data_IF_408177168108
#
_entry.id   IF_408177168108
#
_cell.length_a   1.000
_cell.length_b   1.000
_cell.length_c   1.000
_cell.angle_alpha   90.00
_cell.angle_beta   90.00
_cell.angle_gamma   90.00
#
_symmetry.space_group_name_H-M   'P 1'
#
loop_
_entity.id
_entity.type
_entity.pdbx_description
1 polymer ?
#
# COMPACT_ATOMS: atom_id res chain seq x y z
N UNK A 1 -7.44 -55.51 8.53
CA UNK A 1 -7.49 -54.69 9.37
C UNK A 1 -7.47 -53.41 8.49
N UNK A 2 -8.88 -52.57 8.45
CA UNK A 2 -8.45 -51.04 7.65
C UNK A 2 -8.57 -50.04 8.52
N UNK A 3 -6.74 -50.18 8.88
CA UNK A 3 -6.67 -48.74 10.00
C UNK A 3 -7.19 -47.04 9.33
N UNK A 4 -8.62 -46.78 9.79
CA UNK A 4 -8.12 -45.38 9.81
C UNK A 4 -7.61 -44.50 10.57
N UNK A 5 -6.74 -43.57 9.61
CA UNK A 5 -6.12 -42.58 9.76
C UNK A 5 -7.18 -41.55 10.16
N UNK A 6 -7.06 -41.18 11.39
CA UNK A 6 -8.13 -39.80 11.54
C UNK A 6 -6.88 -38.58 11.61
N UNK A 7 -6.97 -37.70 10.31
CA UNK A 7 -6.48 -36.79 10.26
C UNK A 7 -7.09 -35.64 10.78
N UNK A 8 -6.08 -35.32 11.94
CA UNK A 8 -6.76 -34.29 13.03
C UNK A 8 -6.36 -32.78 12.40
N UNK A 9 -7.30 -32.24 12.40
CA UNK A 9 -7.44 -30.82 11.78
C UNK A 9 -7.09 -29.78 13.30
N UNK A 10 -5.87 -29.54 12.82
CA UNK A 10 -5.21 -28.52 13.99
C UNK A 10 -6.05 -27.52 13.63
N UNK A 11 -6.71 -26.86 13.77
CA UNK A 11 -7.52 -25.65 13.72
C UNK A 11 -6.03 -24.08 13.86
N UNK A 12 -5.51 -23.64 13.40
CA UNK A 12 -4.73 -22.63 13.95
C UNK A 12 -5.45 -21.78 14.29
N UNK A 13 -5.46 -20.98 15.61
CA UNK A 13 -5.94 -19.29 15.82
C UNK A 13 -5.62 -18.61 14.79
N UNK A 14 -6.19 -18.28 14.30
CA UNK A 14 -6.09 -17.09 13.38
C UNK A 14 -6.18 -16.04 14.45
N UNK A 15 -4.78 -15.02 14.40
CA UNK A 15 -4.44 -14.05 15.25
C UNK A 15 -4.42 -12.79 14.57
N UNK A 16 -5.54 -12.42 14.24
CA UNK A 16 -5.61 -10.93 13.46
C UNK A 16 -4.75 -9.69 14.27
N UNK A 17 -3.85 -9.22 13.29
CA UNK A 17 -2.49 -8.44 13.29
C UNK A 17 -3.56 -7.19 14.41
N UNK A 18 -2.39 -6.81 15.65
CA UNK A 18 -3.04 -5.91 16.94
C UNK A 18 -3.15 -4.16 15.80
N UNK A 19 -4.13 -3.29 16.93
CA UNK A 19 -4.07 -2.10 15.97
C UNK A 19 -2.37 -1.88 16.38
N UNK A 20 -1.37 -1.88 17.22
CA UNK A 20 -0.14 -1.58 17.46
C UNK A 20 0.52 -1.92 15.99
N UNK A 21 0.50 -3.09 15.38
CA UNK A 21 1.03 -3.55 14.63
C UNK A 21 0.64 -2.74 13.22
N UNK A 22 -0.68 -2.68 13.19
CA UNK A 22 -1.49 -1.72 11.95
C UNK A 22 -1.14 -0.52 11.86
N UNK A 23 -0.67 -0.07 13.11
CA UNK A 23 0.04 1.91 13.39
C UNK A 23 1.12 1.72 12.69
N UNK A 24 2.09 1.19 13.02
CA UNK A 24 3.21 1.15 12.68
C UNK A 24 3.22 0.61 11.05
N UNK A 25 2.62 -0.23 10.35
CA UNK A 25 2.37 -0.25 9.39
C UNK A 25 2.58 0.88 8.07
N UNK A 26 1.58 1.55 8.74
CA UNK A 26 0.96 2.88 8.28
C UNK A 26 1.94 3.98 8.37
N UNK A 27 2.78 3.53 9.55
CA UNK A 27 3.80 4.46 9.60
C UNK A 27 4.81 4.33 8.74
N UNK A 28 5.00 3.31 8.49
CA UNK A 28 6.21 2.81 7.73
C UNK A 28 6.08 3.02 6.01
N UNK A 29 4.38 2.76 5.35
CA UNK A 29 3.92 3.02 4.15
C UNK A 29 4.40 4.79 4.35
N UNK A 30 3.78 5.93 4.74
CA UNK A 30 3.77 7.19 5.13
C UNK A 30 5.55 7.36 4.79
N UNK A 31 5.95 7.10 5.33
CA UNK A 31 7.61 7.14 5.43
C UNK A 31 8.48 6.90 4.03
N UNK A 32 7.98 5.51 3.88
CA UNK A 32 8.85 5.18 2.59
C UNK A 32 8.04 6.39 1.24
N UNK A 33 6.62 6.26 1.66
CA UNK A 33 6.27 7.16 0.38
C UNK A 33 6.60 8.87 0.39
N UNK A 34 6.77 9.18 1.47
CA UNK A 34 7.28 10.77 1.46
C UNK A 34 8.60 10.86 0.95
N UNK A 35 9.36 9.80 1.26
CA UNK A 35 11.00 9.65 0.87
C UNK A 35 10.63 9.81 -0.50
N UNK A 36 9.83 9.22 -1.33
CA UNK A 36 10.06 9.09 -2.94
C UNK A 36 9.32 10.61 -3.43
N UNK A 37 8.73 11.36 -2.75
CA UNK A 37 8.26 12.95 -2.96
C UNK A 37 9.44 13.66 -3.04
N UNK A 38 9.49 14.21 -4.95
CA UNK A 38 10.62 15.04 -5.57
C UNK A 38 10.89 16.41 -4.32
N UNK A 39 11.66 16.63 -4.02
CA UNK A 39 12.48 17.50 -3.38
C UNK A 39 11.70 19.00 -3.32
N UNK A 40 11.55 19.71 -2.65
CA UNK A 40 10.61 21.17 -2.46
C UNK A 40 9.21 20.82 -3.24
N UNK A 41 8.65 19.57 -3.49
CA UNK A 41 6.98 19.33 -3.38
C UNK A 41 6.30 19.53 -2.44
N UNK A 42 5.12 19.72 -2.21
CA UNK A 42 4.69 19.94 -0.82
C UNK A 42 3.57 18.86 -1.78
N UNK A 43 3.31 17.37 -0.87
CA UNK A 43 2.56 16.35 -1.49
C UNK A 43 1.39 16.32 0.29
N UNK A 44 0.37 15.62 -0.06
CA UNK A 44 -0.53 15.14 0.67
C UNK A 44 -0.69 13.80 0.71
N UNK A 45 -0.43 12.62 1.19
CA UNK A 45 0.00 11.08 1.02
C UNK A 45 -1.24 10.74 1.98
N UNK A 46 -1.96 10.31 1.52
CA UNK A 46 -3.56 9.37 1.82
C UNK A 46 -3.15 7.98 2.36
N UNK A 47 -2.39 7.17 2.89
CA UNK A 47 -1.98 5.81 3.19
C UNK A 47 -3.31 5.03 3.55
N UNK A 48 -3.29 3.78 2.66
CA UNK A 48 -4.77 3.19 2.87
C UNK A 48 -4.25 1.97 4.09
N UNK A 49 -5.41 2.31 5.29
CA UNK A 49 -5.24 1.29 6.17
C UNK A 49 -4.52 -0.35 6.10
N UNK A 50 -4.57 -0.88 5.41
CA UNK A 50 -4.09 -2.44 5.47
C UNK A 50 -3.24 -2.66 4.09
N UNK A 51 -3.42 -2.27 2.98
CA UNK A 51 -2.89 -1.77 1.62
C UNK A 51 -3.92 -3.91 1.17
N UNK A 52 -2.59 -4.84 0.46
CA UNK A 52 -3.13 -5.59 -0.25
C UNK A 52 -2.68 -6.54 0.76
N UNK A 53 -2.43 -8.03 0.73
CA UNK A 53 -1.86 -9.38 1.04
C UNK A 53 -0.53 -8.81 0.78
N UNK A 54 0.40 -8.56 -0.17
CA UNK A 54 1.60 -8.45 -0.09
C UNK A 54 1.96 -6.51 -0.05
N UNK A 55 1.20 -6.16 -0.64
CA UNK A 55 1.94 -4.06 -0.63
C UNK A 55 1.13 -3.65 0.18
N UNK A 56 1.49 -2.53 0.75
CA UNK A 56 0.75 -1.30 1.18
C UNK A 56 0.68 -0.46 0.33
N UNK A 57 0.03 0.38 -0.04
CA UNK A 57 -0.24 1.74 -0.93
C UNK A 57 -0.88 3.01 0.18
N UNK A 58 -0.32 4.16 -1.11
CA UNK A 58 -1.23 5.41 -0.53
C UNK A 58 -1.11 6.25 -1.41
N UNK A 59 -2.11 6.87 -2.02
CA UNK A 59 -2.52 8.21 -3.24
C UNK A 59 -1.46 8.94 -2.59
N UNK A 60 -0.66 9.52 -3.61
CA UNK A 60 0.52 10.47 -3.15
C UNK A 60 0.13 11.76 -4.45
N UNK A 61 -0.80 13.44 -3.65
CA UNK A 61 -1.45 13.92 -4.53
C UNK A 61 -0.22 15.62 -4.81
N UNK A 62 0.54 15.89 -5.45
CA UNK A 62 1.01 16.93 -5.46
C UNK A 62 0.82 17.84 -6.02
N UNK A 63 0.78 19.48 -5.86
CA UNK A 63 0.16 20.87 -6.65
C UNK A 63 0.79 21.17 -7.63
N UNK A 64 0.42 21.41 -9.20
CA UNK A 64 1.51 21.50 -10.01
C UNK A 64 0.61 22.64 -10.50
N UNK A 65 1.31 24.18 -11.67
CA UNK A 65 0.74 25.27 -11.80
C UNK A 65 -0.50 24.63 -12.87
N UNK A 66 -0.65 23.70 -13.50
CA UNK A 66 -1.99 23.03 -13.85
C UNK A 66 -2.70 22.15 -13.62
N UNK A 67 -2.80 22.05 -11.99
CA UNK A 67 -3.67 21.37 -11.65
C UNK A 67 -3.16 20.75 -10.02
N UNK A 68 -3.37 19.32 -9.93
CA UNK A 68 -2.66 18.47 -8.95
C UNK A 68 -2.11 17.04 -9.78
N UNK A 69 -1.20 16.94 -9.08
CA UNK A 69 -0.93 15.67 -9.89
C UNK A 69 -1.58 14.66 -9.03
N UNK A 70 -1.71 13.11 -9.41
CA UNK A 70 -1.60 12.17 -8.87
C UNK A 70 -1.17 10.68 -8.70
N UNK A 71 -0.59 9.96 -7.87
CA UNK A 71 0.39 8.93 -8.38
C UNK A 71 -0.23 8.41 -6.50
N UNK A 72 0.43 6.54 -7.15
CA UNK A 72 0.02 5.70 -6.04
C UNK A 72 1.55 5.47 -6.16
N UNK A 73 1.73 5.39 -4.34
CA UNK A 73 2.85 4.90 -3.89
C UNK A 73 2.93 2.82 -3.48
N UNK A 74 3.79 2.63 -3.81
CA UNK A 74 3.00 0.69 -3.73
C UNK A 74 4.49 0.55 -2.69
N UNK A 75 4.25 0.24 -1.29
CA UNK A 75 5.33 -0.05 -0.55
C UNK A 75 5.17 -1.81 -0.41
N UNK A 76 6.54 -2.33 -0.75
CA UNK A 76 6.65 -4.28 -0.82
C UNK A 76 6.40 -4.30 0.99
N UNK A 77 5.70 -5.46 1.21
CA UNK A 77 5.75 -5.22 2.96
C UNK A 77 7.08 -6.71 3.33
N UNK A 78 7.18 -7.51 2.20
CA UNK A 78 8.31 -8.34 2.38
C UNK A 78 9.94 -7.35 2.27
N UNK A 79 10.03 -6.84 1.51
CA UNK A 79 11.33 -5.85 1.17
C UNK A 79 11.53 -4.75 1.73
N UNK A 80 10.67 -4.25 2.54
CA UNK A 80 10.20 -2.89 3.56
C UNK A 80 10.78 -1.60 2.15
N UNK A 81 10.59 -1.89 1.31
CA UNK A 81 10.97 -0.96 -0.11
C UNK A 81 9.37 -0.29 -0.71
N UNK A 82 9.55 0.76 -1.24
CA UNK A 82 8.11 1.33 -2.08
C UNK A 82 8.66 2.01 -3.40
N UNK A 83 8.12 2.30 -4.42
CA UNK A 83 7.91 2.76 -5.31
C UNK A 83 6.72 3.69 -5.50
N UNK A 84 7.06 4.49 -6.93
CA UNK A 84 6.35 5.42 -6.79
C UNK A 84 5.98 5.88 -8.56
N UNK A 85 4.35 5.48 -8.55
CA UNK A 85 4.20 5.82 -9.67
C UNK A 85 4.50 7.45 -10.59
N UNK A 86 4.28 7.11 -12.16
CA UNK A 86 4.00 8.34 -12.75
C UNK A 86 2.49 8.55 -12.65
N UNK A 87 2.70 10.15 -12.41
CA UNK A 87 1.00 11.19 -12.64
C UNK A 87 -0.24 9.83 -13.02
N UNK A 88 -1.35 9.93 -12.75
CA UNK A 88 -2.58 9.31 -13.86
C UNK A 88 -2.29 10.70 -14.47
N UNK A 89 -3.03 10.05 -15.53
CA UNK A 89 -3.58 11.22 -16.70
C UNK A 89 -4.82 11.28 -16.39
N UNK A 90 -5.86 12.74 -16.40
CA UNK A 90 -7.03 13.13 -16.62
C UNK A 90 -7.68 11.67 -17.33
N UNK A 91 -9.29 11.46 -16.44
CA UNK A 91 -9.52 10.16 -17.29
C UNK A 91 -10.37 10.56 -18.62
N UNK A 92 -10.16 11.83 -19.01
CA UNK A 92 -11.03 12.22 -20.43
C UNK A 92 -9.89 11.94 -21.59
N UNK A 93 -8.94 12.16 -20.68
CA UNK A 93 -7.60 11.82 -21.55
C UNK A 93 -7.15 10.52 -22.13
N UNK A 94 -7.27 9.75 -20.71
CA UNK A 94 -7.63 8.26 -20.83
C UNK A 94 -8.12 7.31 -21.71
N UNK A 95 -9.56 7.61 -22.15
CA UNK A 95 -10.75 7.17 -23.39
C UNK A 95 -10.68 6.97 -24.48
N UNK A 96 -9.54 7.49 -25.07
CA UNK A 96 -9.42 7.83 -26.45
C UNK A 96 -7.96 7.03 -26.85
N UNK A 97 -7.27 5.84 -26.20
CA UNK A 97 -6.65 5.07 -26.54
C UNK A 97 -6.99 3.57 -26.79
#
# INVERSE_FOLDING_TARGET
MRSLIALAVLASPAVASSEDAWQAFRGDVLAKCQALVPRGETATIEVNPFGSDRFGAAIVSTRVAEGAERMVCIYDKRDGTAELTVPFAPRDEAAGE
#
